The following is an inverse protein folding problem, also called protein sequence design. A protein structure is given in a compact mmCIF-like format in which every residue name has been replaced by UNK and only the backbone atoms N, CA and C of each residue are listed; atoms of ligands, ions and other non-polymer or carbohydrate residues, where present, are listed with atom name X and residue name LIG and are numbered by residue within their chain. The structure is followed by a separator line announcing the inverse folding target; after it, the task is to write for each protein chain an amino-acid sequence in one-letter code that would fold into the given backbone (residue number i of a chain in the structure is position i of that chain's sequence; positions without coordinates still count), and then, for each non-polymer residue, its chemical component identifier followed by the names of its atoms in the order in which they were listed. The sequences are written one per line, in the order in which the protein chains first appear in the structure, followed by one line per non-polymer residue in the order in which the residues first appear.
data_IF_802342488952
#
_entry.id   IF_802342488952
#
_cell.length_a   1.000
_cell.length_b   1.000
_cell.length_c   1.000
_cell.angle_alpha   90.00
_cell.angle_beta   90.00
_cell.angle_gamma   90.00
#
_symmetry.space_group_name_H-M   'P 1'
#
loop_
_entity.id
_entity.type
_entity.pdbx_description
1 polymer ?
#
# COMPACT_ATOMS: atom_id res chain seq x y z
N UNK A 1 7.77 1.82 10.88
CA UNK A 1 7.73 0.12 10.56
C UNK A 1 7.57 -0.46 9.07
N UNK A 2 6.55 -0.27 8.77
CA UNK A 2 6.25 0.05 6.85
C UNK A 2 8.08 0.52 6.51
N UNK A 3 8.11 1.70 6.33
CA UNK A 3 9.38 1.83 5.55
C UNK A 3 10.38 0.94 5.88
N UNK A 4 10.73 0.33 7.50
CA UNK A 4 12.10 -0.52 7.89
C UNK A 4 11.90 -2.30 7.07
N UNK A 5 10.67 -2.46 7.11
CA UNK A 5 10.38 -3.51 6.25
C UNK A 5 10.21 -3.51 4.33
N UNK A 6 10.13 -2.75 4.28
CA UNK A 6 10.67 -2.55 2.62
C UNK A 6 12.09 -2.21 1.94
N UNK A 7 12.56 -1.53 3.20
CA UNK A 7 14.26 -1.26 3.15
C UNK A 7 14.95 -2.58 3.57
N UNK A 8 14.23 -3.63 4.01
CA UNK A 8 14.88 -5.03 4.23
C UNK A 8 14.47 -5.95 2.76
N UNK A 9 13.67 -5.37 2.41
CA UNK A 9 13.36 -6.34 0.69
C UNK A 9 14.54 -5.69 -0.27
N UNK A 10 14.94 -4.00 -0.05
CA UNK A 10 15.65 -3.27 -0.89
C UNK A 10 17.25 -4.16 -1.06
N UNK A 11 17.29 -3.66 0.34
CA UNK A 11 18.84 -4.22 0.52
C UNK A 11 19.05 -5.85 0.29
N UNK A 12 18.19 -6.54 0.50
CA UNK A 12 18.67 -8.32 0.05
C UNK A 12 18.71 -8.20 -1.24
N UNK A 13 18.02 -7.60 -2.25
CA UNK A 13 18.62 -8.07 -3.68
C UNK A 13 19.43 -7.02 -4.28
N UNK A 14 19.60 -6.20 -3.33
CA UNK A 14 21.09 -5.06 -3.70
C UNK A 14 21.62 -5.52 -4.51
N UNK A 15 22.33 -6.62 -3.92
CA UNK A 15 23.88 -7.22 -4.26
C UNK A 15 23.49 -8.33 -5.38
N UNK A 16 22.10 -8.98 -6.11
CA UNK A 16 21.64 -9.39 -7.22
C UNK A 16 21.71 -9.56 -7.99
N UNK A 17 20.58 -8.33 -7.96
CA UNK A 17 20.43 -7.04 -8.90
C UNK A 17 19.73 -5.62 -8.42
N UNK A 18 20.53 -4.84 -8.86
CA UNK A 18 20.17 -3.41 -8.54
C UNK A 18 19.32 -2.79 -9.34
N UNK A 19 18.99 -3.33 -10.46
CA UNK A 19 17.63 -2.61 -11.22
C UNK A 19 16.35 -3.14 -10.26
N UNK A 20 16.00 -4.31 -9.63
CA UNK A 20 15.05 -5.06 -9.29
C UNK A 20 14.85 -4.13 -7.46
N UNK A 21 16.14 -3.72 -7.11
CA UNK A 21 15.90 -2.96 -6.16
C UNK A 21 15.72 -1.42 -6.35
N UNK A 22 16.09 -0.75 -7.76
CA UNK A 22 15.39 0.06 -7.83
C UNK A 22 14.05 0.39 -8.00
N UNK A 23 13.66 -0.82 -8.94
CA UNK A 23 12.21 -0.96 -8.96
C UNK A 23 11.34 -1.15 -7.82
N UNK A 24 11.99 -1.79 -6.85
CA UNK A 24 10.89 -1.57 -5.51
C UNK A 24 10.94 -0.69 -4.98
N UNK A 25 11.90 0.32 -5.06
CA UNK A 25 12.24 1.24 -3.76
C UNK A 25 11.50 2.69 -4.79
N UNK A 26 11.24 2.79 -5.75
CA UNK A 26 10.17 3.94 -7.08
C UNK A 26 8.78 3.12 -6.42
N UNK A 27 8.43 2.00 -6.32
CA UNK A 27 7.09 1.49 -6.50
C UNK A 27 6.79 2.15 -5.17
N UNK A 28 7.67 1.67 -3.54
CA UNK A 28 7.06 2.08 -2.47
C UNK A 28 7.22 3.67 -2.27
N UNK A 29 8.06 4.50 -3.08
CA UNK A 29 7.65 5.93 -2.93
C UNK A 29 6.54 6.16 -3.43
N UNK A 30 6.08 5.42 -4.75
CA UNK A 30 4.75 5.88 -4.96
C UNK A 30 3.72 5.41 -4.17
N UNK A 31 3.51 4.09 -3.81
CA UNK A 31 2.80 3.60 -2.46
C UNK A 31 2.57 4.79 -1.19
N UNK A 32 3.54 5.11 -0.64
CA UNK A 32 3.49 6.29 0.41
C UNK A 32 3.40 7.46 0.14
N UNK A 33 3.55 7.47 -1.11
CA UNK A 33 3.17 8.95 -1.32
C UNK A 33 1.44 9.31 -1.59
N UNK A 34 0.64 8.01 -2.22
CA UNK A 34 -0.64 7.58 -1.93
C UNK A 34 -1.26 7.81 -0.75
N UNK A 35 -0.57 6.87 0.09
CA UNK A 35 -1.13 6.92 1.79
C UNK A 35 -0.68 8.01 2.55
N UNK A 36 -0.29 8.84 2.13
CA UNK A 36 0.36 10.11 2.63
C UNK A 36 -1.06 11.37 2.22
N UNK A 37 -0.81 11.53 1.02
CA UNK A 37 -2.34 12.34 0.49
C UNK A 37 -3.30 12.19 0.75
N UNK A 38 -3.50 10.98 1.01
CA UNK A 38 -5.10 10.45 1.55
C UNK A 38 -5.22 10.45 2.83
N UNK A 39 -4.04 10.36 3.60
CA UNK A 39 -4.16 10.71 5.11
C UNK A 39 -4.00 12.21 5.25
N UNK A 40 -3.85 12.88 4.45
CA UNK A 40 -3.71 14.41 4.32
C UNK A 40 -4.98 15.25 4.14
N UNK A 41 -5.86 14.61 3.05
CA UNK A 41 -7.52 14.91 2.39
C UNK A 41 -8.06 14.63 3.39
N UNK A 42 -8.09 13.82 4.58
CA UNK A 42 -8.79 13.14 5.84
C UNK A 42 -8.72 14.00 6.72
N UNK A 43 -7.32 14.79 6.81
CA UNK A 43 -6.65 15.13 8.22
C UNK A 43 -6.48 14.03 9.92
N UNK A 44 -6.66 13.33 9.00
CA UNK A 44 -6.33 11.64 10.00
C UNK A 44 -5.10 11.31 10.65
N UNK A 45 -4.81 11.32 11.80
CA UNK A 45 -3.47 10.88 12.35
C UNK A 45 -3.79 9.37 13.22
N UNK A 46 -5.01 9.54 13.72
CA UNK A 46 -5.68 8.21 14.87
C UNK A 46 -6.38 7.09 13.64
N UNK A 47 -6.10 5.80 14.12
CA UNK A 47 -6.44 4.74 13.52
C UNK A 47 -8.62 5.05 13.78
N UNK A 48 -8.66 5.81 15.10
CA UNK A 48 -10.56 5.61 15.16
C UNK A 48 -10.50 6.66 14.01
N UNK A 49 -9.82 7.78 13.54
CA UNK A 49 -9.75 8.87 13.01
C UNK A 49 -10.90 8.79 11.67
N UNK A 50 -9.26 7.65 11.02
CA UNK A 50 -9.67 6.99 10.01
C UNK A 50 -11.26 6.19 9.52
N UNK A 51 -11.23 5.65 10.55
CA UNK A 51 -12.44 4.15 10.95
C UNK A 51 -13.51 5.50 10.32
N UNK A 52 -14.16 6.30 10.98
CA UNK A 52 -14.81 7.33 11.02
C UNK A 52 -15.11 7.72 9.54
N UNK A 53 -14.03 7.65 8.67
CA UNK A 53 -13.90 8.51 7.45
C UNK A 53 -15.05 7.73 6.48
N UNK A 54 -15.24 6.78 6.31
CA UNK A 54 -16.08 6.07 6.06
C UNK A 54 -17.61 6.51 5.27
N UNK A 55 -17.94 7.31 6.44
CA UNK A 55 -19.52 7.63 6.83
C UNK A 55 -19.36 9.12 5.93
N UNK A 56 -18.17 9.98 5.79
CA UNK A 56 -17.98 11.05 4.73
C UNK A 56 -17.91 10.95 3.68
N UNK A 57 -16.56 9.97 3.81
CA UNK A 57 -15.89 10.06 2.05
C UNK A 57 -15.90 8.48 1.75
N UNK A 58 -17.24 7.71 1.48
CA UNK A 58 -16.37 6.14 1.42
C UNK A 58 -15.59 5.87 -0.14
N UNK A 59 -15.82 6.67 -1.16
CA UNK A 59 -15.32 6.28 -1.86
C UNK A 59 -13.36 6.24 -1.58
N UNK A 60 -13.02 7.44 -1.06
CA UNK A 60 -12.03 7.77 -0.61
C UNK A 60 -11.24 6.70 0.41
N UNK A 61 -12.04 6.45 1.45
CA UNK A 61 -11.87 5.01 2.13
C UNK A 61 -11.87 3.75 1.91
N UNK A 62 -12.09 3.32 0.73
CA UNK A 62 -12.16 2.24 0.02
C UNK A 62 -10.66 2.41 -1.13
N UNK A 63 -10.40 3.63 -1.50
CA UNK A 63 -8.93 3.73 -1.89
C UNK A 63 -7.55 3.67 -1.10
N UNK A 64 -7.95 4.22 -0.20
CA UNK A 64 -6.63 4.72 0.67
C UNK A 64 -6.74 2.58 1.39
N UNK A 65 -7.96 1.97 1.60
CA UNK A 65 -8.03 0.08 2.16
C UNK A 65 -6.93 -0.29 1.04
N UNK A 66 -7.28 -0.23 -0.17
CA UNK A 66 -6.50 -0.58 -1.67
C UNK A 66 -4.90 -0.17 -1.52
N UNK A 67 -4.77 0.96 -1.65
CA UNK A 67 -3.54 1.31 -0.93
C UNK A 67 -2.73 0.60 0.16
N UNK A 68 -3.45 0.58 1.26
CA UNK A 68 -2.92 -0.24 2.31
C UNK A 68 -2.49 -2.18 1.93
N UNK A 69 -3.56 -2.47 1.41
CA UNK A 69 -3.47 -3.87 0.70
C UNK A 69 -2.42 -4.30 -0.18
N UNK A 70 -2.38 -2.65 -1.13
CA UNK A 70 -0.61 -3.00 -2.50
C UNK A 70 0.53 -2.77 -1.37
N UNK A 71 0.73 -2.21 -0.14
CA UNK A 71 1.73 -2.00 0.96
C UNK A 71 2.14 -3.74 1.38
N UNK A 72 0.74 -4.12 1.52
CA UNK A 72 0.76 -5.54 2.06
C UNK A 72 1.15 -6.54 1.22
N UNK A 73 1.15 -6.45 -0.01
CA UNK A 73 1.84 -7.09 -1.59
C UNK A 73 1.11 -8.07 -1.61
N UNK A 74 -0.63 -7.70 -2.04
CA UNK A 74 -1.38 -8.85 -2.02
C UNK A 74 -1.41 -8.99 -3.22
N UNK A 75 -1.99 -10.39 -3.99
CA UNK A 75 -1.79 -10.67 -5.45
C UNK A 75 -3.33 -10.38 -6.36
N UNK A 76 -3.22 -9.45 -6.33
CA UNK A 76 -3.81 -8.66 -7.69
C UNK A 76 -3.22 -7.33 -7.49
N UNK A 77 -2.53 -6.35 -6.91
CA UNK A 77 -2.01 -5.56 -6.77
C UNK A 77 -0.59 -5.32 -7.00
N UNK A 78 -0.10 -3.93 -7.26
CA UNK A 78 1.29 -3.39 -7.59
C UNK A 78 2.33 -4.37 -7.03
N UNK A 79 2.12 -3.63 -5.41
CA UNK A 79 3.19 -3.87 -4.31
C UNK A 79 3.47 -5.40 -4.15
N UNK A 80 2.55 -6.85 -5.02
CA UNK A 80 2.99 -7.70 -4.83
C UNK A 80 4.35 -8.24 -5.78
N UNK A 81 4.21 -7.57 -7.15
CA UNK A 81 5.31 -7.84 -7.80
C UNK A 81 6.43 -7.58 -7.69
N UNK A 82 7.12 -6.59 -6.85
CA UNK A 82 8.45 -6.58 -6.57
C UNK A 82 8.77 -7.65 -5.25
N UNK A 83 8.05 -8.13 -4.30
CA UNK A 83 8.36 -9.19 -3.70
C UNK A 83 7.93 -10.26 -4.34
N UNK A 84 7.44 -10.70 -5.50
CA UNK A 84 7.52 -11.92 -6.03
C UNK A 84 8.44 -11.89 -7.12
N UNK A 85 8.83 -10.92 -7.67
CA UNK A 85 10.41 -10.95 -8.44
C UNK A 85 11.54 -10.87 -7.60
N UNK A 86 11.44 -10.78 -6.25
CA UNK A 86 12.55 -10.49 -5.20
C UNK A 86 13.03 -12.27 -5.08
N UNK A 87 11.98 -12.75 -4.76
CA UNK A 87 11.53 -14.25 -4.27
C UNK A 87 12.17 -14.91 -5.26
N UNK A 88 11.33 -14.90 -6.88
CA UNK A 88 11.74 -15.61 -7.43
C UNK A 88 13.42 -15.68 -7.85
N UNK A 89 14.11 -14.06 -8.17
CA UNK A 89 15.36 -13.98 -8.43
C UNK A 89 16.46 -14.76 -7.44
N UNK A 90 15.72 -14.32 -5.83
CA UNK A 90 17.01 -15.20 -4.71
C UNK A 90 16.77 -16.93 -5.08
N UNK A 91 15.84 -17.44 -5.31
CA UNK A 91 15.34 -18.98 -5.69
C UNK A 91 16.22 -19.14 -7.05
N UNK A 92 16.30 -18.06 -8.19
CA UNK A 92 17.60 -18.49 -9.23
C UNK A 92 18.87 -18.53 -8.33
N UNK A 93 19.10 -17.55 -7.92
CA UNK A 93 20.52 -17.85 -7.09
C UNK A 93 20.53 -18.98 -6.14
N UNK A 94 19.74 -19.77 -6.01
CA UNK A 94 20.16 -21.06 -4.89
C UNK A 94 19.87 -20.54 -3.28
N UNK A 95 19.20 -19.30 -3.65
CA UNK A 95 19.44 -18.54 -1.72
C UNK A 95 17.81 -19.37 -1.26
N UNK A 96 17.47 -19.92 -1.45
CA UNK A 96 15.88 -20.56 -1.36
C UNK A 96 15.95 -20.14 0.21
N UNK A 97 16.55 -20.89 1.37
CA UNK A 97 15.74 -20.36 2.84
C UNK A 97 15.93 -19.65 3.15
N UNK A 98 16.79 -18.06 2.19
CA UNK A 98 16.30 -16.95 2.74
C UNK A 98 15.49 -16.40 2.05
N UNK A 99 14.88 -16.61 0.82
CA UNK A 99 13.63 -16.26 0.27
C UNK A 99 12.31 -16.87 1.14
N UNK A 100 12.70 -17.81 1.68
CA UNK A 100 11.35 -19.06 2.64
C UNK A 100 11.43 -17.74 3.89
N UNK A 101 12.27 -17.85 5.00
CA UNK A 101 12.60 -16.50 6.38
C UNK A 101 12.12 -15.08 5.59
N UNK A 102 12.34 -14.92 5.04
CA UNK A 102 12.21 -13.00 3.92
C UNK A 102 10.65 -13.04 4.02
N UNK A 103 10.04 -14.32 3.02
CA UNK A 103 8.54 -14.52 3.00
C UNK A 103 7.69 -14.70 4.35
N UNK A 104 8.03 -15.57 5.15
CA UNK A 104 7.30 -15.54 6.56
C UNK A 104 7.34 -14.16 7.25
N UNK A 105 8.83 -13.57 7.40
CA UNK A 105 8.65 -12.49 8.05
C UNK A 105 7.73 -10.93 7.72
N UNK A 106 7.48 -11.41 6.24
CA UNK A 106 6.48 -10.69 5.26
C UNK A 106 4.87 -10.53 5.76
N UNK A 107 4.37 -12.14 6.08
CA UNK A 107 3.64 -11.82 6.46
C UNK A 107 2.60 -11.91 7.76
N UNK A 108 4.19 -11.26 8.67
CA UNK A 108 3.70 -10.57 10.41
C UNK A 108 3.16 -8.74 9.93
N UNK A 109 4.34 -8.58 8.92
CA UNK A 109 3.37 -7.09 8.36
C UNK A 109 2.18 -6.72 7.68
N UNK A 110 1.91 -8.05 7.00
CA UNK A 110 0.48 -8.51 6.36
C UNK A 110 -0.57 -7.80 7.75
N UNK A 111 -0.34 -8.75 8.21
CA UNK A 111 -1.41 -8.75 9.50
C UNK A 111 -2.23 -7.36 10.13
N UNK A 112 -0.73 -6.62 10.26
CA UNK A 112 -0.82 -5.02 10.70
C UNK A 112 -1.86 -4.63 9.27
N UNK A 113 -1.35 -4.78 8.11
CA UNK A 113 -2.10 -3.62 7.40
C UNK A 113 -3.49 -4.33 7.16
N UNK A 114 -3.77 -5.87 7.68
CA UNK A 114 -5.27 -6.16 7.32
C UNK A 114 -6.46 -5.79 8.46
N UNK A 115 -5.81 -5.87 9.90
CA UNK A 115 -6.48 -4.97 10.60
C UNK A 115 -6.74 -4.23 10.26
N UNK A 116 -5.70 -2.86 10.18
CA UNK A 116 -6.15 -1.63 9.71
C UNK A 116 -7.39 -1.39 8.86
N UNK A 117 -7.35 -2.43 7.62
CA UNK A 117 -8.32 -2.59 6.54
C UNK A 117 -9.85 -2.85 7.39
N UNK A 118 -9.48 -3.75 8.11
CA UNK A 118 -10.59 -4.22 8.97
C UNK A 118 -11.66 -3.22 9.44
N UNK A 119 -10.87 -2.31 10.39
CA UNK A 119 -11.34 -1.05 11.17
C UNK A 119 -11.68 0.25 10.13
N UNK A 120 -10.94 0.42 9.09
CA UNK A 120 -11.44 1.38 8.46
C UNK A 120 -13.02 0.92 7.44
N UNK A 121 -13.24 0.10 6.93
CA UNK A 121 -13.86 0.17 6.30
C UNK A 121 -14.85 -1.46 6.20
N UNK A 122 -14.40 -2.27 6.79
CA UNK A 122 -15.23 -3.97 7.40
C UNK A 122 -16.17 -3.64 8.37
N UNK A 123 -15.72 -2.68 9.71
CA UNK A 123 -16.50 -2.56 10.23
C UNK A 123 -16.97 -1.17 10.53
N UNK A 124 -17.94 -0.65 10.95
CA UNK A 124 -19.18 0.95 10.55
C UNK A 124 -18.36 1.25 12.23
N UNK A 125 -17.66 2.13 11.79
CA UNK A 125 -17.18 3.04 13.66
C UNK A 125 -18.40 4.02 14.07
N UNK A 126 -18.64 3.97 15.19
CA UNK A 126 -19.70 5.45 15.55
C UNK A 126 -19.42 6.48 15.45
N UNK A 127 -20.23 7.04 14.65
CA UNK A 127 -20.65 8.49 13.73
C UNK A 127 -21.23 9.44 14.74
N UNK A 128 -19.82 10.64 14.80
CA UNK A 128 -20.87 11.96 15.77
C UNK A 128 -21.87 12.38 15.21
N UNK A 129 -22.51 13.04 15.71
CA UNK A 129 -23.64 14.05 15.22
C UNK A 129 -23.40 14.77 14.72
N UNK A 130 -22.07 15.61 14.79
CA UNK A 130 -21.47 16.37 14.58
C UNK A 130 -20.92 16.06 12.05
N UNK A 131 -21.29 14.57 12.09
CA UNK A 131 -21.71 14.64 10.70
C UNK A 131 -22.75 14.78 9.83
N UNK A 132 -23.83 15.00 10.61
CA UNK A 132 -24.62 15.07 9.56
C UNK A 132 -24.35 16.55 8.44
N UNK A 133 -23.63 18.07 9.31
CA UNK A 133 -23.56 18.81 8.56
C UNK A 133 -22.63 18.67 7.56
N UNK A 134 -21.58 17.87 7.32
CA UNK A 134 -20.23 17.63 6.37
C UNK A 134 -21.36 16.67 5.37
N UNK A 135 -22.58 16.28 5.07
CA UNK A 135 -23.38 15.38 4.14
C UNK A 135 -23.82 16.96 3.22
N UNK A 136 -24.11 17.98 4.07
CA UNK A 136 -24.69 19.06 3.00
C UNK A 136 -23.74 19.81 2.28
N UNK A 137 -22.19 19.75 2.50
CA UNK A 137 -21.18 20.14 1.70
C UNK A 137 -20.91 19.76 0.50
N UNK A 138 -20.54 20.35 -0.43
CA UNK A 138 -19.87 19.98 -1.75
C UNK A 138 -18.30 19.26 -1.42
N UNK A 139 -18.49 18.56 -1.51
CA UNK A 139 -17.22 17.42 -2.03
C UNK A 139 -15.88 18.09 -2.71
N UNK A 140 -15.10 18.33 -1.59
CA UNK A 140 -13.54 19.00 -2.42
C UNK A 140 -12.98 18.05 -3.37
N UNK A 141 -13.02 18.31 -4.47
CA UNK A 141 -11.91 17.21 -5.66
C UNK A 141 -10.27 17.24 -5.36
N UNK A 142 -10.08 16.01 -4.97
CA UNK A 142 -8.95 16.02 -5.03
C UNK A 142 -8.26 15.22 -6.26
N UNK A 143 -8.17 15.88 -7.46
CA UNK A 143 -7.79 15.39 -8.49
C UNK A 143 -6.22 14.65 -8.22
N UNK A 144 -5.40 15.31 -7.98
CA UNK A 144 -4.15 14.86 -7.83
C UNK A 144 -3.76 13.30 -6.99
N UNK A 145 -4.57 13.23 -5.86
CA UNK A 145 -4.60 12.27 -5.18
C UNK A 145 -5.28 10.96 -5.69
N UNK A 146 -6.12 11.68 -6.21
CA UNK A 146 -6.89 10.30 -7.67
C UNK A 146 -5.80 9.34 -8.28
N UNK A 147 -4.91 10.38 -8.99
CA UNK A 147 -4.45 10.14 -10.09
C UNK A 147 -2.89 9.33 -9.36
N UNK A 148 -2.45 9.76 -8.06
CA UNK A 148 -1.67 8.99 -7.57
C UNK A 148 -2.05 7.58 -6.88
N UNK A 149 -3.70 7.26 -6.40
CA UNK A 149 -3.93 6.18 -5.99
C UNK A 149 -4.15 5.59 -7.19
N UNK A 150 -4.69 5.57 -8.07
CA UNK A 150 -4.35 4.74 -9.40
C UNK A 150 -3.09 4.42 -9.87
N UNK A 151 -2.69 5.34 -9.82
CA UNK A 151 -1.17 5.17 -10.44
C UNK A 151 -0.64 3.51 -8.96
N UNK A 152 -0.80 4.07 -7.84
CA UNK A 152 0.09 2.97 -6.61
C UNK A 152 -0.82 1.47 -6.91
N UNK A 153 -2.26 1.30 -7.76
CA UNK A 153 -3.15 -0.30 -7.87
C UNK A 153 -2.89 -0.85 -9.08
N UNK A 154 -2.55 0.07 -10.60
CA UNK A 154 -2.86 -0.43 -11.88
C UNK A 154 -1.76 -0.64 -11.80
N UNK A 155 -0.23 -0.50 -11.66
CA UNK A 155 0.95 -0.65 -12.68
C UNK A 155 1.12 -2.50 -12.45
N UNK A 156 0.87 -3.01 -12.59
CA UNK A 156 1.03 -4.93 -12.12
C UNK A 156 1.02 -5.50 -13.36
N UNK A 157 0.00 -4.80 -14.39
CA UNK A 157 -0.04 -5.16 -15.78
C UNK A 157 1.19 -4.60 -16.49
N UNK A 158 1.63 -3.75 -16.14
CA UNK A 158 2.96 -3.08 -16.73
C UNK A 158 4.47 -3.20 -16.21
N UNK A 159 4.05 -4.35 -15.71
CA UNK A 159 5.84 -4.76 -14.76
C UNK A 159 6.57 -5.42 -15.84
N UNK A 160 6.34 -5.59 -16.93
CA UNK A 160 6.82 -6.33 -17.91
C UNK A 160 7.77 -5.65 -18.69
N UNK A 161 6.76 -4.41 -18.93
CA UNK A 161 7.50 -3.10 -19.64
C UNK A 161 8.68 -2.33 -19.06
N UNK A 162 8.46 -2.60 -17.52
CA UNK A 162 9.11 -1.86 -16.17
C UNK A 162 10.37 -2.08 -16.45
N UNK A 163 10.66 -3.71 -16.52
CA UNK A 163 11.90 -4.22 -15.91
C UNK A 163 12.52 -4.60 -17.24
N UNK A 164 12.03 -4.23 -18.99
CA UNK A 164 12.56 -4.49 -19.94
C UNK A 164 13.46 -2.61 -20.17
N UNK A 165 12.82 -1.94 -19.77
CA UNK A 165 13.83 -0.46 -19.59
C UNK A 165 15.19 -0.37 -18.64
#
# INVERSE_FOLDING_TARGET
FSSIGHLGWIIVILKFNPQLSLFNFVLYLIMTAAMFMSLISVSSTKMSQISASWSKTPALSTTTMLVMLSLAGLPPLTGFAPKLLITLELVKQNATLLAAIIMLISLLALFFYLRLTYIITMTLSPNTPSSLVTWRTTPKSYSLTAVINTLALILLPLTPTLLLM
#
